data_IF_371987246251
#
_entry.id   IF_371987246251
#
_cell.length_a   1.000
_cell.length_b   1.000
_cell.length_c   1.000
_cell.angle_alpha   90.00
_cell.angle_beta   90.00
_cell.angle_gamma   90.00
#
_symmetry.space_group_name_H-M   'P 1'
#
loop_
_entity.id
_entity.type
_entity.pdbx_description
1 polymer ?
#
# COMPACT_ATOMS: atom_id res chain seq x y z
N UNK A 1 27.93 -7.43 3.05
CA UNK A 1 26.66 -6.94 3.42
C UNK A 1 26.40 -6.58 4.66
N UNK A 2 26.05 -5.71 4.95
CA UNK A 2 26.30 -5.02 6.30
C UNK A 2 25.00 -5.59 7.30
N UNK A 3 25.53 -6.47 8.58
CA UNK A 3 24.85 -7.16 9.31
C UNK A 3 23.71 -5.89 10.01
N UNK A 4 24.51 -5.10 10.17
CA UNK A 4 23.77 -4.03 10.92
C UNK A 4 22.75 -3.37 10.65
N UNK A 5 22.55 -3.53 9.35
CA UNK A 5 21.34 -3.47 8.40
C UNK A 5 19.87 -3.95 8.93
N UNK A 6 20.34 -5.16 8.49
CA UNK A 6 19.35 -6.85 9.02
C UNK A 6 18.95 -6.36 10.39
N UNK A 7 20.15 -6.00 11.99
CA UNK A 7 19.80 -6.16 12.94
C UNK A 7 18.76 -4.94 13.36
N UNK A 8 19.11 -4.36 12.63
CA UNK A 8 18.37 -2.67 12.74
C UNK A 8 17.17 -2.53 12.19
N UNK A 9 16.73 -3.82 11.39
CA UNK A 9 14.88 -3.88 11.11
C UNK A 9 14.43 -4.93 11.44
N UNK A 10 13.78 -4.44 12.35
CA UNK A 10 12.82 -4.97 14.05
C UNK A 10 11.52 -4.70 12.88
N UNK A 11 10.53 -5.14 13.19
CA UNK A 11 9.18 -5.13 12.91
C UNK A 11 8.65 -4.03 13.69
N UNK A 12 7.58 -3.39 13.15
CA UNK A 12 7.28 -2.25 13.67
C UNK A 12 5.63 -2.44 13.66
N UNK A 13 4.83 -2.01 15.05
CA UNK A 13 3.88 -2.91 14.99
C UNK A 13 2.51 -1.69 14.57
N UNK A 14 2.14 -2.07 13.59
CA UNK A 14 1.03 -1.24 12.54
C UNK A 14 -0.68 -1.19 13.42
N UNK A 15 -0.42 -0.19 14.04
CA UNK A 15 -1.57 0.14 14.58
C UNK A 15 -2.79 0.79 13.92
N UNK A 16 -4.07 -0.01 13.24
CA UNK A 16 -5.06 0.42 12.80
C UNK A 16 -6.56 0.26 13.38
N UNK A 17 -6.94 1.42 13.24
CA UNK A 17 -8.53 1.22 13.98
C UNK A 17 -9.38 1.84 12.82
N UNK A 18 -9.40 2.09 11.67
CA UNK A 18 -10.44 2.68 10.60
C UNK A 18 -11.44 1.38 10.47
N UNK A 19 -11.18 0.38 10.08
CA UNK A 19 -12.56 -0.61 10.38
C UNK A 19 -13.30 -0.79 11.63
N UNK A 20 -13.06 -0.60 12.62
CA UNK A 20 -13.75 -0.14 14.17
C UNK A 20 -14.52 1.31 13.23
N UNK A 21 -13.95 2.18 13.23
CA UNK A 21 -14.91 3.57 13.25
C UNK A 21 -15.41 3.63 12.47
N UNK A 22 -15.46 2.69 11.05
CA UNK A 22 -16.33 2.86 10.15
C UNK A 22 -17.48 1.99 10.09
N UNK A 23 -16.86 0.37 10.27
CA UNK A 23 -17.79 -1.00 10.32
C UNK A 23 -17.80 -1.43 11.53
N UNK A 24 -17.38 -1.37 12.92
CA UNK A 24 -17.51 -1.65 14.06
C UNK A 24 -18.60 -2.27 14.60
N UNK A 25 -19.92 -1.51 14.42
CA UNK A 25 -21.26 -2.04 14.75
C UNK A 25 -22.14 -2.81 13.63
N UNK A 26 -21.72 -2.22 12.09
CA UNK A 26 -22.38 -3.34 11.03
C UNK A 26 -21.60 -4.61 10.86
N UNK A 27 -19.84 -4.08 10.53
CA UNK A 27 -19.48 -5.86 10.57
C UNK A 27 -18.56 -5.59 11.40
N UNK A 28 -18.79 -6.22 13.08
CA UNK A 28 -18.00 -6.18 13.87
C UNK A 28 -16.30 -7.32 13.49
N UNK A 29 -17.02 -8.39 12.86
CA UNK A 29 -15.59 -9.13 12.57
C UNK A 29 -14.97 -8.76 11.46
N UNK A 30 -15.62 -8.29 10.02
CA UNK A 30 -14.94 -7.58 9.25
C UNK A 30 -14.18 -6.48 9.75
N UNK A 31 -14.06 -5.82 10.74
CA UNK A 31 -13.54 -4.38 11.38
C UNK A 31 -12.66 -4.99 11.70
N UNK A 32 -12.29 -5.92 13.10
CA UNK A 32 -11.65 -6.91 13.49
C UNK A 32 -10.60 -7.06 12.93
N UNK A 33 -10.94 -8.07 11.51
CA UNK A 33 -9.67 -8.73 10.89
C UNK A 33 -9.06 -7.54 10.10
N UNK A 34 -9.95 -6.16 9.65
CA UNK A 34 -8.75 -5.29 8.71
C UNK A 34 -7.97 -5.15 10.18
N UNK A 35 -8.21 -4.60 11.14
CA UNK A 35 -7.59 -3.78 12.17
C UNK A 35 -6.65 -4.98 12.71
N UNK A 36 -7.08 -5.67 12.83
CA UNK A 36 -6.14 -6.63 14.31
C UNK A 36 -5.31 -7.76 13.04
N UNK A 37 -5.38 -8.32 12.11
CA UNK A 37 -5.15 -9.22 11.65
C UNK A 37 -4.12 -8.98 10.38
N UNK A 38 -5.31 -7.93 9.13
CA UNK A 38 -4.35 -7.58 7.99
C UNK A 38 -3.80 -6.75 8.38
N UNK A 39 -3.61 -5.05 9.30
CA UNK A 39 -3.06 -4.64 9.68
C UNK A 39 -1.91 -4.41 10.98
N UNK A 40 -3.12 -5.54 11.80
CA UNK A 40 -2.03 -5.80 13.20
C UNK A 40 -0.87 -6.85 13.29
N UNK A 41 -1.16 -7.50 12.31
CA UNK A 41 -0.40 -8.67 11.87
C UNK A 41 0.41 -9.15 10.77
N UNK A 42 -0.50 -8.59 9.49
CA UNK A 42 0.30 -9.01 8.01
C UNK A 42 1.15 -7.58 7.59
N UNK A 43 0.85 -6.62 7.32
CA UNK A 43 1.39 -5.55 8.04
C UNK A 43 2.57 -4.99 8.40
N UNK A 44 2.39 -5.83 10.03
CA UNK A 44 3.36 -5.80 11.08
C UNK A 44 4.39 -6.51 10.88
N UNK A 45 4.57 -7.43 10.23
CA UNK A 45 5.64 -8.13 10.00
C UNK A 45 6.44 -7.42 8.83
N UNK A 46 6.53 -5.92 8.89
CA UNK A 46 7.72 -5.56 7.93
C UNK A 46 9.07 -5.71 7.97
N UNK A 47 9.93 -6.22 9.48
CA UNK A 47 10.68 -7.13 9.36
C UNK A 47 10.80 -8.36 8.25
N UNK A 48 9.90 -8.79 7.58
CA UNK A 48 10.51 -9.49 6.42
C UNK A 48 10.01 -9.14 4.93
N UNK A 49 9.03 -8.20 5.15
CA UNK A 49 9.03 -7.52 4.19
C UNK A 49 8.68 -6.08 4.41
N UNK A 50 9.33 -5.40 4.27
CA UNK A 50 9.19 -3.71 4.35
C UNK A 50 8.21 -3.17 3.58
N UNK A 51 7.79 -2.18 4.73
CA UNK A 51 6.54 -1.45 4.15
C UNK A 51 6.61 -0.77 3.27
N UNK A 52 7.89 -0.09 2.35
CA UNK A 52 7.92 0.10 1.42
C UNK A 52 7.43 -0.95 -0.30
N UNK A 53 8.06 -2.13 0.31
CA UNK A 53 7.85 -3.30 -0.74
C UNK A 53 6.30 -3.45 -0.41
N UNK A 54 5.68 -3.58 0.64
CA UNK A 54 4.51 -4.66 0.89
C UNK A 54 3.17 -2.99 0.21
N UNK A 55 3.96 -1.57 0.27
CA UNK A 55 2.88 -0.77 -0.36
C UNK A 55 3.36 -0.80 -1.94
N UNK A 56 4.55 -1.03 -2.58
CA UNK A 56 4.54 -1.56 -4.13
C UNK A 56 3.49 -2.67 -4.56
N UNK A 57 3.49 -3.65 -3.30
CA UNK A 57 2.86 -5.00 -4.03
C UNK A 57 1.32 -4.12 -3.73
N UNK A 58 0.76 -3.77 -2.67
CA UNK A 58 -0.60 -3.43 -2.70
C UNK A 58 -1.33 -2.67 -3.29
N UNK A 59 -0.30 -1.66 -4.28
CA UNK A 59 -0.61 -0.49 -5.16
C UNK A 59 -1.23 -1.39 -6.53
N UNK A 60 0.44 -1.96 -6.79
CA UNK A 60 0.14 -2.98 -8.12
C UNK A 60 -0.80 -3.85 -8.49
N UNK A 61 -1.56 -4.42 -6.57
CA UNK A 61 -2.23 -5.38 -6.88
C UNK A 61 -3.78 -5.03 -7.16
N UNK A 62 -4.32 -3.55 -7.05
CA UNK A 62 -4.52 -2.70 -6.75
C UNK A 62 -5.20 -2.26 -8.22
N UNK A 63 -4.10 -1.83 -9.12
CA UNK A 63 -4.21 -1.57 -10.17
C UNK A 63 -4.45 -2.93 -11.13
N UNK A 64 -3.66 -3.72 -10.96
CA UNK A 64 -3.78 -4.88 -12.18
C UNK A 64 -5.37 -4.93 -11.58
N UNK A 65 -6.02 -5.24 -10.79
CA UNK A 65 -7.39 -5.77 -10.59
C UNK A 65 -8.60 -4.56 -11.47
N UNK A 66 -7.73 -3.26 -11.70
CA UNK A 66 -8.61 -2.23 -12.07
C UNK A 66 -9.30 -1.26 -11.29
N UNK A 67 -8.87 -1.84 -9.71
CA UNK A 67 -9.72 -0.76 -8.60
C UNK A 67 -8.59 0.68 -8.79
N UNK A 68 -9.65 1.64 -9.31
CA UNK A 68 -8.81 2.78 -9.72
C UNK A 68 -9.80 3.70 -8.85
N UNK A 69 -9.94 3.45 -7.65
CA UNK A 69 -10.75 4.44 -6.72
C UNK A 69 -10.29 5.34 -5.85
N UNK A 70 -10.83 5.77 -4.55
CA UNK A 70 -10.25 6.30 -3.71
C UNK A 70 -9.47 5.11 -2.64
N UNK A 71 -9.38 4.17 -2.73
CA UNK A 71 -8.85 3.48 -2.29
C UNK A 71 -7.11 2.91 -3.22
N UNK A 72 -7.43 3.10 -3.83
CA UNK A 72 -5.85 3.33 -4.97
C UNK A 72 -5.33 4.34 -4.36
N UNK A 73 -5.80 5.95 -4.47
CA UNK A 73 -5.13 6.72 -4.19
C UNK A 73 -4.75 6.60 -2.62
N UNK A 74 -5.66 6.03 -1.33
CA UNK A 74 -5.37 6.10 -0.01
C UNK A 74 -3.84 5.12 -0.35
N UNK A 75 -3.49 4.19 -0.60
CA UNK A 75 -2.97 3.03 -0.76
C UNK A 75 -1.12 4.08 -1.11
N UNK A 76 -1.62 4.74 -2.16
CA UNK A 76 -0.51 5.46 -2.66
C UNK A 76 0.31 6.63 -2.25
N UNK A 77 -0.58 6.75 -1.18
CA UNK A 77 -0.18 8.08 0.21
C UNK A 77 0.26 6.98 1.00
N UNK A 78 -0.01 5.88 1.39
CA UNK A 78 0.43 5.49 2.18
C UNK A 78 1.94 4.89 1.70
N UNK A 79 2.06 4.38 0.29
CA UNK A 79 3.46 4.08 -0.24
C UNK A 79 4.43 4.87 -0.45
N UNK A 80 3.91 6.34 -0.18
CA UNK A 80 4.68 7.84 -0.47
C UNK A 80 5.06 7.61 1.35
N UNK A 81 4.47 7.64 1.80
CA UNK A 81 5.02 7.38 3.36
C UNK A 81 5.77 7.11 3.75
N UNK A 82 5.77 5.26 3.10
CA UNK A 82 6.71 4.44 2.85
C UNK A 82 7.74 4.61 2.26
N UNK A 83 8.11 5.82 1.81
CA UNK A 83 9.34 6.05 1.15
C UNK A 83 9.47 5.46 -0.72
N UNK A 84 8.54 5.39 -1.18
CA UNK A 84 8.01 5.38 -2.76
C UNK A 84 8.51 6.74 -3.16
N UNK A 85 9.15 6.98 -4.07
CA UNK A 85 9.12 8.12 -4.40
C UNK A 85 8.57 8.59 -5.58
N UNK A 86 8.43 9.51 -6.36
CA UNK A 86 7.63 10.08 -7.43
C UNK A 86 8.09 9.45 -8.82
N UNK A 87 9.37 9.08 -8.58
CA UNK A 87 9.62 8.29 -9.74
C UNK A 87 9.91 6.98 -9.88
N UNK A 88 9.70 6.38 -8.82
CA UNK A 88 9.51 5.17 -8.54
C UNK A 88 7.97 4.54 -9.00
N UNK A 89 7.20 5.53 -8.41
CA UNK A 89 5.80 5.49 -8.21
C UNK A 89 5.18 5.28 -9.97
N UNK A 90 6.07 6.40 -10.96
CA UNK A 90 6.13 6.50 -11.88
C UNK A 90 5.97 4.93 -12.59
N UNK A 91 7.52 4.73 -12.27
CA UNK A 91 7.82 3.51 -12.98
C UNK A 91 7.35 1.78 -12.53
N UNK A 92 6.81 2.18 -11.45
CA UNK A 92 5.74 0.85 -11.15
C UNK A 92 4.63 0.98 -12.10
N UNK A 93 4.28 1.99 -11.86
CA UNK A 93 2.60 2.23 -13.11
C UNK A 93 3.14 1.64 -14.53
N UNK A 94 4.12 2.53 -15.03
CA UNK A 94 4.75 1.89 -16.32
C UNK A 94 4.66 0.34 -16.40
N UNK A 95 5.02 -0.50 -15.58
CA UNK A 95 5.37 -1.69 -15.37
C UNK A 95 4.72 -2.47 -15.45
N UNK A 96 3.52 -2.23 -14.93
CA UNK A 96 2.17 -2.41 -14.46
C UNK A 96 1.66 -2.82 -15.90
N UNK A 97 1.63 -1.14 -16.60
CA UNK A 97 0.67 -0.96 -17.82
C UNK A 97 0.91 -1.90 -18.92
N UNK A 98 2.17 -2.45 -19.03
CA UNK A 98 2.40 -3.85 -19.87
C UNK A 98 2.31 -4.92 -20.21
N UNK A 99 1.73 -4.91 -18.33
CA UNK A 99 1.19 -6.52 -17.95
C UNK A 99 -0.17 -6.58 -17.70
N UNK A 100 -0.67 -5.45 -17.22
CA UNK A 100 -2.00 -5.18 -16.87
C UNK A 100 -3.06 -4.54 -17.47
N UNK A 101 -2.37 -3.76 -18.33
CA UNK A 101 -3.37 -2.42 -19.80
C UNK A 101 -3.70 -1.74 -19.15
N UNK A 102 -2.88 -0.66 -20.30
CA UNK A 102 -2.58 0.93 -20.38
C UNK A 102 -3.74 1.38 -20.33
N UNK A 103 -5.02 1.53 -20.03
CA UNK A 103 -6.36 2.24 -19.48
C UNK A 103 -5.64 2.22 -17.98
N UNK A 104 -5.83 0.98 -17.50
CA UNK A 104 -5.62 1.06 -16.09
C UNK A 104 -4.48 1.51 -15.63
N UNK A 105 -2.99 1.99 -16.40
CA UNK A 105 -1.84 2.32 -15.77
C UNK A 105 -2.36 4.40 -15.91
N UNK A 106 -3.21 4.19 -16.67
CA UNK A 106 -3.56 5.82 -17.81
C UNK A 106 -4.26 6.30 -16.16
N UNK A 107 -5.21 5.30 -15.44
CA UNK A 107 -6.46 6.15 -14.43
C UNK A 107 -5.60 6.54 -12.99
N UNK A 108 -4.54 5.24 -12.80
CA UNK A 108 -3.98 5.21 -11.74
C UNK A 108 -2.81 6.72 -11.85
N UNK A 109 -2.49 6.96 -12.91
CA UNK A 109 -1.48 8.07 -12.68
C UNK A 109 -2.34 9.24 -13.01
N UNK A 110 -3.42 9.36 -12.74
CA UNK A 110 -4.26 10.54 -12.12
C UNK A 110 -4.15 10.72 -11.02
N UNK A 111 -4.31 9.63 -10.10
CA UNK A 111 -4.19 9.41 -8.58
C UNK A 111 -2.75 9.88 -8.41
N UNK A 112 -1.73 8.73 -9.04
CA UNK A 112 -0.46 9.43 -8.53
C UNK A 112 0.05 10.95 -8.67
N UNK A 113 -0.06 11.54 -9.54
CA UNK A 113 -0.06 13.37 -9.92
C UNK A 113 -0.89 14.04 -8.83
N UNK A 114 -1.96 13.68 -8.34
CA UNK A 114 -2.36 14.15 -7.23
C UNK A 114 -1.44 14.03 -5.83
N UNK A 115 -1.32 13.21 -5.67
CA UNK A 115 -0.15 12.09 -4.61
C UNK A 115 0.92 13.10 -4.33
N UNK A 116 1.56 13.05 -5.67
CA UNK A 116 3.41 13.37 -5.51
C UNK A 116 3.10 14.81 -5.89
N UNK A 117 2.36 15.49 -6.16
CA UNK A 117 1.71 16.92 -6.33
C UNK A 117 2.14 17.35 -7.35
N UNK A 118 1.87 16.52 -8.53
CA UNK A 118 1.87 17.01 -10.01
C UNK A 118 0.34 17.61 -10.85
#
# INVERSE_FOLDING_TARGET
>A
MNTTDNQAKKAVKIVQTAGRQQLGTFAPDFARYNDDILFGEVWSKNDVLPLKERSIVTVSALIAQGITDSSLKYHMETAKKNGVTKDEMAEIITQIAFYSGWPKAWAAFGYAKEVYGE
#
